data_IF_257196466263
#
_entry.id   IF_257196466263
#
_cell.length_a   1.000
_cell.length_b   1.000
_cell.length_c   1.000
_cell.angle_alpha   90.00
_cell.angle_beta   90.00
_cell.angle_gamma   90.00
#
_symmetry.space_group_name_H-M   'P 1'
#
loop_
_entity.id
_entity.type
_entity.pdbx_description
1 polymer ?
#
# COMPACT_ATOMS: atom_id res chain seq x y z
N UNK A 1 -0.83 0.65 27.74
CA UNK A 1 -2.41 1.63 28.20
C UNK A 1 -3.29 1.07 28.98
N UNK A 2 -3.74 1.94 29.59
CA UNK A 2 -5.19 1.81 30.16
C UNK A 2 -6.29 0.95 29.36
N UNK A 3 -6.96 -0.26 30.01
CA UNK A 3 -7.27 -0.62 28.87
C UNK A 3 -9.37 -0.08 29.60
N UNK A 4 -9.51 0.31 31.13
CA UNK A 4 -10.41 1.35 30.89
C UNK A 4 -10.46 2.43 30.21
N UNK A 5 -10.06 2.98 29.61
CA UNK A 5 -9.70 4.27 28.74
C UNK A 5 -10.35 3.85 27.66
N UNK A 6 -10.00 2.45 27.27
CA UNK A 6 -10.28 1.98 25.99
C UNK A 6 -11.88 1.68 25.45
N UNK A 7 -12.41 1.37 26.62
CA UNK A 7 -13.71 0.79 26.69
C UNK A 7 -15.01 1.99 26.77
N UNK A 8 -14.61 2.83 27.25
CA UNK A 8 -15.37 4.45 27.15
C UNK A 8 -15.04 5.02 25.76
N UNK A 9 -14.32 4.40 25.01
CA UNK A 9 -14.56 4.59 23.44
C UNK A 9 -15.82 3.87 23.10
N UNK A 10 -17.23 4.67 21.98
CA UNK A 10 -18.00 4.27 21.48
C UNK A 10 -17.54 3.15 20.76
N UNK A 11 -16.60 2.99 19.72
CA UNK A 11 -15.94 1.87 19.49
C UNK A 11 -14.82 1.89 19.92
N UNK A 12 -13.86 0.93 19.13
CA UNK A 12 -12.56 0.42 19.32
C UNK A 12 -11.95 0.40 18.20
N UNK A 13 -11.06 0.62 17.53
CA UNK A 13 -10.23 -0.02 16.37
C UNK A 13 -9.22 -0.75 16.69
N UNK A 14 -9.74 -1.97 16.28
CA UNK A 14 -8.44 -2.69 16.01
C UNK A 14 -7.59 -3.06 14.86
N UNK A 15 -6.56 -2.34 14.37
CA UNK A 15 -5.76 -2.84 13.11
C UNK A 15 -4.80 -3.91 13.33
N UNK A 16 -4.91 -4.54 11.87
CA UNK A 16 -3.65 -5.65 11.83
C UNK A 16 -2.67 -5.45 11.44
N UNK A 17 -2.01 -5.82 11.69
CA UNK A 17 -0.39 -5.40 11.65
C UNK A 17 -0.06 -4.06 12.54
N UNK A 18 1.22 -3.55 12.00
CA UNK A 18 1.93 -2.47 13.07
C UNK A 18 3.39 -1.95 12.58
N UNK A 19 2.61 -1.42 11.30
CA UNK A 19 3.90 -0.75 10.15
C UNK A 19 2.92 0.69 10.29
N UNK A 20 4.24 1.49 9.18
CA UNK A 20 3.50 2.87 8.82
C UNK A 20 1.76 2.67 8.29
N UNK A 21 1.26 1.72 7.48
CA UNK A 21 -0.02 1.60 7.36
C UNK A 21 -1.09 1.97 9.18
N UNK A 22 -0.57 0.83 9.55
CA UNK A 22 -1.24 0.72 11.15
C UNK A 22 -1.20 2.15 11.47
N UNK A 23 0.20 2.85 11.90
CA UNK A 23 0.05 4.03 12.23
C UNK A 23 -0.92 5.00 11.53
N UNK A 24 -1.12 5.11 10.06
CA UNK A 24 -1.44 6.11 9.57
C UNK A 24 -3.02 6.01 9.87
N UNK A 25 -3.58 5.01 9.67
CA UNK A 25 -4.86 4.42 10.31
C UNK A 25 -5.37 4.87 12.00
N UNK A 26 -3.99 4.20 12.65
CA UNK A 26 -4.53 5.09 13.96
C UNK A 26 -4.40 6.46 14.33
N UNK A 27 -3.73 7.09 13.47
CA UNK A 27 -3.77 8.95 13.36
C UNK A 27 -5.02 8.96 12.98
N UNK A 28 -5.23 8.65 11.97
CA UNK A 28 -6.80 8.81 11.31
C UNK A 28 -7.55 9.00 12.28
N UNK A 29 -7.98 7.70 12.89
CA UNK A 29 -8.83 7.66 14.05
C UNK A 29 -8.27 8.59 15.42
N UNK A 30 -7.80 8.73 15.61
CA UNK A 30 -7.36 9.77 16.84
C UNK A 30 -7.37 11.13 16.04
N UNK A 31 -7.23 11.71 14.95
CA UNK A 31 -7.82 12.87 14.67
C UNK A 31 -9.19 13.19 14.74
N UNK A 32 -9.98 12.39 14.14
CA UNK A 32 -11.38 12.03 14.00
C UNK A 32 -11.86 12.32 15.06
N UNK A 33 -11.73 11.43 16.12
CA UNK A 33 -12.26 10.85 16.96
C UNK A 33 -11.75 11.08 18.61
N UNK A 34 -10.37 11.69 18.60
CA UNK A 34 -9.72 11.58 19.77
C UNK A 34 -9.27 9.92 20.36
N UNK A 35 -9.90 8.80 19.68
CA UNK A 35 -9.54 7.27 19.77
C UNK A 35 -8.44 7.10 20.43
N UNK A 36 -8.04 5.62 20.78
CA UNK A 36 -6.52 5.47 20.65
C UNK A 36 -7.05 4.01 19.88
N UNK A 37 -6.04 3.73 19.01
CA UNK A 37 -6.19 2.48 18.40
C UNK A 37 -5.35 1.47 19.43
N UNK A 38 -6.07 -0.10 18.82
CA UNK A 38 -4.77 -1.58 19.47
C UNK A 38 -4.59 -2.07 17.71
N UNK A 39 -3.80 -2.28 17.79
CA UNK A 39 -2.72 -3.80 16.71
C UNK A 39 -2.96 -4.59 17.61
N UNK A 40 -3.16 -5.89 16.63
CA UNK A 40 -2.68 -7.51 16.38
C UNK A 40 -1.92 -7.64 15.24
N UNK A 41 -0.45 -8.08 15.45
CA UNK A 41 0.14 -8.17 14.42
C UNK A 41 1.40 -9.21 14.86
N UNK A 42 2.45 -9.73 13.80
CA UNK A 42 3.11 -10.60 13.61
C UNK A 42 4.23 -10.24 14.51
N UNK A 43 4.68 -9.08 14.63
CA UNK A 43 5.75 -8.41 15.21
C UNK A 43 5.22 -6.78 15.89
N UNK A 44 6.12 -5.85 16.45
CA UNK A 44 6.27 -4.77 16.72
C UNK A 44 7.21 -3.99 15.72
N UNK A 45 6.25 -3.31 14.99
CA UNK A 45 7.32 -2.21 14.35
C UNK A 45 7.44 -0.81 14.29
N UNK A 46 9.35 -0.20 14.16
CA UNK A 46 8.67 0.98 14.35
C UNK A 46 7.91 2.31 14.28
N UNK A 47 6.74 2.09 13.68
CA UNK A 47 6.05 2.96 13.33
C UNK A 47 4.84 3.09 14.73
N UNK A 48 4.76 2.09 15.13
CA UNK A 48 3.83 1.99 16.44
C UNK A 48 4.38 1.62 17.48
N UNK A 49 5.84 2.30 17.66
CA UNK A 49 6.44 1.35 18.94
C UNK A 49 6.54 2.85 19.66
N UNK A 50 6.26 3.24 20.91
CA UNK A 50 6.41 3.92 21.42
C UNK A 50 5.22 5.50 21.34
N UNK A 51 4.14 4.86 20.68
CA UNK A 51 3.02 5.54 20.13
C UNK A 51 2.17 6.06 21.66
N UNK A 52 1.41 6.52 22.00
CA UNK A 52 0.22 6.93 22.81
C UNK A 52 -1.37 6.60 21.92
N UNK A 53 -1.33 6.48 20.78
CA UNK A 53 -2.44 6.66 19.95
C UNK A 53 -2.49 5.46 19.95
N UNK A 54 -1.54 4.61 19.74
CA UNK A 54 -1.84 3.19 19.03
C UNK A 54 -1.11 2.19 19.72
N UNK A 55 -1.26 1.35 20.38
CA UNK A 55 -0.79 0.08 21.05
C UNK A 55 -0.98 -1.50 20.47
N UNK A 56 -0.03 -1.77 20.10
CA UNK A 56 0.29 -3.40 19.39
C UNK A 56 -0.07 -4.33 21.12
N UNK A 57 -0.72 -4.49 21.10
CA UNK A 57 -1.64 -5.45 22.27
C UNK A 57 -1.10 -6.85 22.28
N UNK A 58 -1.42 -7.65 20.95
CA UNK A 58 -1.30 -9.11 20.81
C UNK A 58 -0.15 -9.32 19.82
N UNK A 59 0.92 -9.78 20.09
CA UNK A 59 1.52 -10.40 18.71
C UNK A 59 1.60 -11.68 18.96
N UNK A 60 1.66 -12.13 17.83
CA UNK A 60 1.47 -13.62 17.59
C UNK A 60 2.03 -13.76 15.76
N UNK A 61 3.38 -14.81 16.21
CA UNK A 61 4.21 -14.84 14.62
C UNK A 61 3.15 -15.87 13.40
N UNK A 62 2.24 -16.13 14.05
CA UNK A 62 2.03 -17.21 13.18
C UNK A 62 0.81 -16.40 12.67
N UNK A 63 0.00 -15.35 12.81
CA UNK A 63 -1.21 -14.29 12.72
C UNK A 63 -1.21 -14.98 11.21
N UNK A 64 -1.07 -15.63 10.14
CA UNK A 64 -0.82 -15.49 8.92
C UNK A 64 -1.85 -16.96 8.73
N UNK A 65 -1.90 -17.94 9.58
CA UNK A 65 -2.52 -19.18 9.57
C UNK A 65 -3.86 -19.03 9.84
N UNK A 66 -4.77 -19.62 9.07
CA UNK A 66 -6.18 -19.58 9.16
C UNK A 66 -6.84 -19.94 10.57
N UNK A 67 -6.20 -20.74 11.42
CA UNK A 67 -6.55 -21.36 12.50
C UNK A 67 -5.75 -20.43 13.80
N UNK A 68 -4.88 -19.73 13.52
CA UNK A 68 -4.35 -19.01 14.47
C UNK A 68 -5.06 -18.06 14.72
N UNK A 69 -5.25 -17.30 13.25
CA UNK A 69 -5.37 -15.76 13.25
C UNK A 69 -7.76 -15.71 13.35
N UNK A 70 -8.63 -16.83 13.72
CA UNK A 70 -9.37 -16.82 14.12
C UNK A 70 -9.37 -16.82 15.76
N UNK A 71 -8.39 -18.22 16.44
CA UNK A 71 -8.44 -18.16 17.44
C UNK A 71 -7.61 -16.97 18.27
N UNK A 72 -6.78 -16.34 17.69
CA UNK A 72 -6.12 -15.24 18.39
C UNK A 72 -6.98 -14.03 18.48
N UNK A 73 -7.81 -13.64 17.32
CA UNK A 73 -8.82 -13.19 17.62
C UNK A 73 -10.12 -13.06 18.35
N UNK A 74 -10.38 -14.72 18.10
CA UNK A 74 -11.52 -14.32 19.17
C UNK A 74 -11.48 -14.50 20.76
N UNK A 75 -9.95 -14.39 20.89
CA UNK A 75 -9.48 -14.59 22.34
C UNK A 75 -9.73 -13.01 22.66
N UNK A 76 -8.73 -12.22 21.64
CA UNK A 76 -8.18 -10.77 21.93
C UNK A 76 -9.88 -10.52 21.77
N UNK A 77 -11.02 -10.91 21.19
CA UNK A 77 -12.08 -9.62 21.67
C UNK A 77 -12.69 -9.87 22.83
N UNK A 78 -12.57 -11.13 23.62
CA UNK A 78 -12.77 -11.32 25.02
C UNK A 78 -12.33 -10.20 25.97
N UNK A 79 -10.97 -9.59 25.81
CA UNK A 79 -10.82 -8.65 26.94
C UNK A 79 -11.60 -7.64 26.41
N UNK A 80 -12.77 -7.34 25.86
CA UNK A 80 -13.25 -5.89 25.29
C UNK A 80 -14.54 -6.23 25.19
N UNK A 81 -15.27 -7.62 26.14
CA UNK A 81 -16.89 -7.45 25.93
C UNK A 81 -17.47 -6.72 25.83
N UNK A 82 -18.54 -6.55 25.46
CA UNK A 82 -19.82 -5.30 25.53
C UNK A 82 -19.38 -4.08 24.31
N UNK A 83 -18.30 -4.39 24.00
CA UNK A 83 -17.96 -2.55 23.09
C UNK A 83 -17.58 -3.32 21.74
N UNK A 84 -18.44 -2.41 20.71
CA UNK A 84 -17.91 -2.49 19.48
C UNK A 84 -16.37 -2.26 18.87
N UNK A 85 -16.21 -3.55 18.02
CA UNK A 85 -14.63 -3.73 18.11
C UNK A 85 -14.59 -3.40 15.95
N UNK A 86 -14.11 -2.34 16.00
CA UNK A 86 -14.25 -2.51 14.22
C UNK A 86 -12.50 -2.76 14.00
N UNK A 87 -12.34 -3.81 13.02
CA UNK A 87 -11.52 -4.38 12.63
C UNK A 87 -11.22 -3.93 11.21
N UNK A 88 -10.02 -3.89 11.09
CA UNK A 88 -9.09 -2.85 10.19
C UNK A 88 -7.86 -3.57 9.65
N UNK A 89 -8.20 -4.16 8.73
CA UNK A 89 -6.54 -4.99 7.52
C UNK A 89 -5.70 -3.80 7.04
N UNK A 90 -4.45 -3.99 7.95
CA UNK A 90 -3.46 -3.07 7.35
C UNK A 90 -2.21 -3.66 6.27
N UNK A 91 -2.47 -4.72 5.69
CA UNK A 91 -1.76 -5.39 5.27
C UNK A 91 -2.22 -6.14 4.27
N UNK A 92 -1.92 -6.51 2.94
CA UNK A 92 -2.18 -7.39 1.83
C UNK A 92 -2.50 -8.76 2.49
N UNK A 93 -1.44 -9.25 3.26
CA UNK A 93 -1.68 -10.86 3.85
C UNK A 93 -3.46 -10.59 5.18
N UNK A 94 -3.18 -9.73 5.92
CA UNK A 94 -4.04 -9.46 6.41
C UNK A 94 -5.61 -9.42 5.99
N UNK A 95 -6.12 -9.08 4.87
CA UNK A 95 -7.01 -8.17 3.93
C UNK A 95 -7.46 -10.19 3.59
N UNK A 96 -6.75 -10.78 3.19
CA UNK A 96 -6.58 -12.01 2.68
C UNK A 96 -7.54 -12.68 3.86
N UNK A 97 -6.65 -12.94 4.83
CA UNK A 97 -6.93 -13.82 5.99
C UNK A 97 -8.74 -13.28 6.22
N UNK A 98 -8.50 -11.80 6.68
CA UNK A 98 -10.17 -11.34 6.95
C UNK A 98 -11.44 -12.20 6.04
N UNK A 99 -11.03 -11.96 4.58
CA UNK A 99 -11.55 -12.39 3.82
C UNK A 99 -11.80 -14.22 3.77
N UNK A 100 -11.16 -14.71 3.63
CA UNK A 100 -11.71 -16.23 3.93
C UNK A 100 -11.63 -16.70 5.08
N UNK A 101 -11.81 -15.96 6.47
CA UNK A 101 -12.29 -16.33 7.70
C UNK A 101 -13.25 -15.28 8.57
N UNK A 102 -14.34 -14.54 7.22
CA UNK A 102 -15.06 -13.42 7.34
C UNK A 102 -16.17 -14.16 8.85
N UNK A 103 -16.57 -15.10 8.00
CA UNK A 103 -17.91 -15.91 8.82
C UNK A 103 -17.61 -16.24 9.85
N UNK A 104 -16.38 -16.43 10.52
CA UNK A 104 -15.88 -16.90 11.75
C UNK A 104 -15.83 -15.63 12.59
N UNK A 105 -15.44 -14.50 12.09
CA UNK A 105 -15.62 -12.92 13.00
C UNK A 105 -16.75 -12.37 12.89
N UNK A 106 -17.17 -12.41 11.90
CA UNK A 106 -18.84 -11.59 11.67
C UNK A 106 -19.65 -11.75 13.17
N UNK A 107 -20.04 -11.11 13.80
CA UNK A 107 -20.79 -11.49 15.26
C UNK A 107 -19.69 -10.33 16.31
N UNK A 108 -18.36 -10.97 16.06
CA UNK A 108 -17.77 -10.23 17.01
C UNK A 108 -16.71 -8.98 16.84
N UNK A 109 -16.37 -9.03 15.52
CA UNK A 109 -15.94 -7.83 15.11
C UNK A 109 -17.14 -6.93 13.79
N UNK A 110 -16.91 -6.01 13.62
CA UNK A 110 -17.52 -5.08 12.93
C UNK A 110 -16.40 -4.82 11.78
N UNK A 111 -16.76 -5.13 10.52
CA UNK A 111 -16.12 -4.60 9.10
C UNK A 111 -16.82 -5.16 8.12
N UNK A 112 -16.23 -4.53 6.43
CA UNK A 112 -16.72 -5.13 5.49
C UNK A 112 -15.56 -5.18 4.64
N UNK A 113 -15.50 -5.99 3.56
CA UNK A 113 -14.98 -7.02 3.08
C UNK A 113 -15.56 -7.35 1.70
N UNK A 114 -14.75 -7.89 0.29
CA UNK A 114 -14.93 -8.27 -0.77
C UNK A 114 -15.09 -10.15 -0.57
N UNK A 115 -15.98 -10.47 -1.08
CA UNK A 115 -16.37 -12.22 -1.55
C UNK A 115 -14.99 -12.84 -1.95
N UNK A 116 -14.47 -13.98 -1.49
CA UNK A 116 -13.58 -14.85 -1.90
C UNK A 116 -13.01 -14.76 -3.28
N UNK A 117 -13.99 -14.86 -4.09
CA UNK A 117 -14.45 -14.64 -5.54
C UNK A 117 -13.39 -13.40 -6.18
N UNK A 118 -14.30 -12.33 -5.70
CA UNK A 118 -13.96 -11.11 -5.43
C UNK A 118 -11.72 -11.10 -5.52
N UNK A 119 -11.39 -11.37 -4.16
CA UNK A 119 -10.70 -11.39 -3.45
C UNK A 119 -9.63 -12.10 -4.64
N UNK A 120 -9.73 -13.33 -5.11
CA UNK A 120 -8.97 -14.33 -6.19
C UNK A 120 -8.65 -13.79 -7.77
N UNK A 121 -9.52 -13.01 -7.83
CA UNK A 121 -9.58 -12.69 -9.43
C UNK A 121 -8.94 -10.94 -8.99
N UNK A 122 -8.53 -10.26 -7.94
CA UNK A 122 -8.19 -9.14 -7.93
C UNK A 122 -6.74 -9.11 -7.59
N UNK A 123 -6.85 -10.13 -6.50
CA UNK A 123 -4.85 -10.50 -5.80
C UNK A 123 -3.96 -11.33 -6.54
N UNK A 124 -4.52 -11.71 -7.57
CA UNK A 124 -3.39 -12.91 -8.35
C UNK A 124 -3.12 -11.90 -9.49
N UNK A 125 -1.59 -11.50 -9.90
CA UNK A 125 -1.57 -10.70 -11.07
C UNK A 125 -2.06 -10.93 -12.56
N UNK A 126 -2.12 -11.84 -12.53
CA UNK A 126 -2.78 -12.92 -14.10
C UNK A 126 -4.01 -12.54 -13.79
N UNK A 127 -4.83 -12.98 -13.26
CA UNK A 127 -6.10 -12.60 -13.30
C UNK A 127 -6.31 -11.08 -13.15
N UNK A 128 -5.76 -10.09 -12.50
CA UNK A 128 -6.10 -8.92 -11.99
C UNK A 128 -6.07 -8.20 -13.60
N UNK A 129 -4.35 -8.47 -14.27
CA UNK A 129 -4.76 -8.26 -15.71
C UNK A 129 -5.92 -8.55 -16.36
N UNK A 130 -5.78 -9.86 -16.50
CA UNK A 130 -7.86 -10.07 -17.32
C UNK A 130 -8.76 -9.16 -16.81
N UNK A 131 -8.99 -8.81 -15.85
CA UNK A 131 -10.23 -7.81 -15.11
C UNK A 131 -9.32 -6.50 -15.93
N UNK A 132 -8.08 -5.75 -15.80
CA UNK A 132 -8.26 -5.03 -16.41
C UNK A 132 -8.83 -4.90 -18.10
N UNK A 133 -8.02 -5.72 -18.58
CA UNK A 133 -8.55 -6.44 -20.20
C UNK A 133 -9.94 -6.14 -20.24
N UNK A 134 -10.78 -6.82 -19.47
CA UNK A 134 -12.45 -7.03 -19.54
C UNK A 134 -12.84 -5.50 -19.07
N UNK A 135 -12.51 -4.67 -18.64
CA UNK A 135 -12.76 -3.27 -18.25
C UNK A 135 -12.03 -2.01 -19.24
N UNK A 136 -11.11 -2.46 -20.09
CA UNK A 136 -10.62 -1.73 -21.29
C UNK A 136 -9.45 -0.80 -20.61
N UNK A 137 -8.84 -1.78 -19.01
CA UNK A 137 -7.74 -0.72 -18.56
C UNK A 137 -6.39 -0.80 -19.67
N UNK A 138 -5.36 0.14 -19.39
CA UNK A 138 -3.92 0.27 -19.57
C UNK A 138 -3.90 -0.85 -18.39
N UNK A 139 -2.18 -1.85 -18.79
CA UNK A 139 -1.58 -2.02 -17.76
C UNK A 139 -0.20 -2.54 -18.92
N UNK A 140 0.56 -2.99 -17.89
CA UNK A 140 2.47 -2.77 -18.97
C UNK A 140 2.26 -4.06 -19.32
N UNK A 141 2.53 -4.31 -20.57
CA UNK A 141 2.99 -5.72 -21.36
C UNK A 141 3.46 -6.44 -20.51
N UNK A 142 2.73 -7.72 -20.75
CA UNK A 142 3.37 -8.67 -19.62
C UNK A 142 3.30 -10.05 -20.13
N UNK A 143 4.30 -11.05 -20.13
CA UNK A 143 4.02 -12.57 -20.33
C UNK A 143 5.28 -13.45 -19.38
N UNK A 144 5.18 -14.44 -19.20
CA UNK A 144 5.27 -15.57 -18.51
C UNK A 144 6.40 -16.44 -19.11
N UNK A 145 7.85 -16.43 -18.43
CA UNK A 145 8.85 -17.18 -18.61
C UNK A 145 8.82 -18.64 -18.06
N UNK A 146 8.74 -19.68 -18.50
CA UNK A 146 8.97 -21.32 -17.66
C UNK A 146 10.31 -21.96 -17.71
N UNK A 147 10.56 -22.77 -17.13
CA UNK A 147 11.85 -23.33 -17.20
C UNK A 147 12.22 -24.10 -18.51
N UNK A 148 11.16 -24.58 -19.26
CA UNK A 148 10.78 -25.35 -19.93
C UNK A 148 11.55 -24.03 -21.73
N UNK A 149 10.76 -22.78 -21.31
CA UNK A 149 10.59 -21.93 -22.42
C UNK A 149 12.31 -21.31 -22.61
N UNK A 150 12.68 -21.14 -21.27
CA UNK A 150 13.79 -19.88 -21.52
C UNK A 150 14.51 -19.45 -21.66
N UNK A 151 14.98 -20.46 -22.79
CA UNK A 151 15.97 -20.59 -23.71
C UNK A 151 15.87 -19.85 -24.86
N UNK A 152 14.61 -20.14 -25.64
CA UNK A 152 14.30 -19.49 -26.70
C UNK A 152 12.72 -18.99 -26.83
N UNK A 153 12.92 -18.24 -25.35
CA UNK A 153 11.35 -17.19 -25.51
C UNK A 153 11.65 -16.08 -26.43
N UNK A 154 10.83 -15.13 -26.88
CA UNK A 154 10.77 -14.39 -27.65
C UNK A 154 9.85 -13.83 -26.45
N UNK A 155 10.41 -11.89 -26.63
CA UNK A 155 9.73 -11.09 -26.08
C UNK A 155 8.13 -10.38 -26.89
N UNK A 156 7.29 -9.98 -26.01
CA UNK A 156 6.37 -9.25 -27.01
C UNK A 156 6.70 -7.77 -26.89
N UNK A 157 7.50 -7.47 -26.35
CA UNK A 157 8.24 -6.14 -26.23
C UNK A 157 9.35 -5.92 -26.10
N UNK A 158 9.79 -4.86 -26.32
CA UNK A 158 11.39 -4.34 -26.06
C UNK A 158 12.19 -4.14 -25.01
N UNK A 159 13.47 -3.88 -24.80
CA UNK A 159 14.03 -3.89 -23.87
C UNK A 159 13.97 -2.27 -23.49
N UNK A 160 14.15 -1.94 -21.92
CA UNK A 160 14.69 -3.08 -20.71
C UNK A 160 13.19 -3.59 -20.28
N UNK A 161 13.45 -5.01 -19.73
CA UNK A 161 12.69 -5.75 -19.17
C UNK A 161 12.52 -6.39 -17.54
N UNK A 162 11.51 -6.06 -17.19
CA UNK A 162 11.51 -6.50 -15.51
C UNK A 162 11.35 -7.92 -15.61
N UNK A 163 12.33 -8.36 -15.02
CA UNK A 163 11.94 -10.05 -14.19
C UNK A 163 11.40 -9.90 -12.95
N UNK A 164 10.86 -10.65 -12.45
CA UNK A 164 10.24 -11.10 -11.62
C UNK A 164 9.53 -12.91 -11.04
N UNK A 165 9.49 -13.21 -9.93
CA UNK A 165 9.34 -14.85 -9.91
C UNK A 165 7.85 -14.46 -9.91
N UNK A 166 6.68 -15.18 -9.72
CA UNK A 166 5.64 -15.38 -9.16
C UNK A 166 5.48 -15.92 -8.24
N UNK A 167 5.92 -16.53 -7.53
CA UNK A 167 6.17 -17.65 -6.33
C UNK A 167 7.31 -16.78 -5.53
N UNK A 168 7.06 -15.95 -4.71
CA UNK A 168 8.38 -14.92 -4.10
C UNK A 168 8.72 -16.15 -2.92
N UNK A 169 7.94 -17.22 -2.05
CA UNK A 169 8.67 -17.91 -1.11
C UNK A 169 9.44 -18.88 -1.84
N UNK A 170 9.07 -19.58 -2.57
CA UNK A 170 9.92 -20.57 -3.58
C UNK A 170 11.29 -19.84 -4.20
N UNK A 171 10.85 -18.76 -4.87
CA UNK A 171 12.28 -17.71 -4.95
C UNK A 171 13.25 -17.61 -3.50
N UNK A 172 12.82 -17.43 -2.72
CA UNK A 172 13.74 -16.60 -1.59
C UNK A 172 14.38 -17.78 -1.43
N UNK A 173 13.92 -18.94 -1.04
CA UNK A 173 14.61 -20.08 -0.41
C UNK A 173 15.52 -20.90 -1.65
N UNK A 174 15.57 -20.58 -2.48
CA UNK A 174 16.75 -20.90 -3.69
C UNK A 174 18.36 -20.16 -3.33
N UNK A 175 19.10 -20.53 -3.91
CA UNK A 175 20.27 -19.94 -4.02
C UNK A 175 21.21 -19.36 -5.19
N UNK A 176 21.36 -18.69 -5.68
CA UNK A 176 22.44 -17.38 -6.96
C UNK A 176 22.97 -16.81 -6.44
N UNK A 177 23.99 -16.12 -7.39
CA UNK A 177 24.73 -14.83 -7.37
C UNK A 177 23.79 -14.11 -7.42
N UNK A 178 23.99 -12.69 -7.00
CA UNK A 178 23.51 -11.36 -7.11
C UNK A 178 21.73 -11.92 -7.22
N UNK A 179 21.01 -12.57 -6.09
CA UNK A 179 19.42 -12.62 -6.26
C UNK A 179 18.88 -11.52 -6.09
N UNK A 180 17.94 -10.54 -6.48
CA UNK A 180 17.42 -9.81 -6.52
C UNK A 180 15.54 -10.10 -6.14
N UNK A 181 14.87 -9.46 -5.77
CA UNK A 181 13.52 -9.27 -5.93
C UNK A 181 12.88 -9.47 -6.78
N UNK A 182 13.62 -7.79 -7.80
CA UNK A 182 13.22 -7.59 -8.98
C UNK A 182 14.31 -7.40 -9.76
N UNK A 183 14.72 -8.07 -11.08
CA UNK A 183 15.44 -7.79 -12.00
C UNK A 183 15.23 -6.57 -13.15
N UNK A 184 16.30 -5.79 -13.43
CA UNK A 184 15.90 -5.08 -15.15
C UNK A 184 17.12 -5.65 -15.85
N UNK A 185 16.40 -5.95 -16.78
CA UNK A 185 17.17 -6.54 -18.14
C UNK A 185 17.64 -5.05 -19.29
N UNK A 186 18.52 -4.41 -19.57
CA UNK A 186 19.04 -3.65 -20.77
C UNK A 186 18.86 -4.24 -22.29
N UNK A 187 19.32 -5.43 -22.02
CA UNK A 187 19.87 -6.05 -23.43
C UNK A 187 19.43 -7.50 -23.64
N UNK A 188 19.53 -8.14 -24.08
CA UNK A 188 19.12 -10.03 -24.76
C UNK A 188 20.04 -10.44 -23.72
N UNK A 189 21.22 -9.83 -23.89
CA UNK A 189 22.50 -11.04 -23.32
C UNK A 189 22.50 -10.81 -21.62
N UNK A 190 21.53 -9.47 -21.44
CA UNK A 190 21.60 -9.83 -19.68
C UNK A 190 20.57 -10.29 -19.15
N UNK A 191 19.37 -10.41 -19.70
CA UNK A 191 18.15 -11.33 -19.79
C UNK A 191 18.32 -12.81 -19.68
N UNK A 192 19.09 -12.65 -20.73
CA UNK A 192 19.66 -14.60 -21.18
C UNK A 192 20.62 -14.97 -19.88
N UNK A 193 20.95 -14.19 -19.51
CA UNK A 193 22.10 -14.28 -18.15
C UNK A 193 21.58 -14.43 -16.98
N UNK A 194 20.45 -13.84 -16.70
CA UNK A 194 19.62 -13.72 -15.16
C UNK A 194 18.74 -14.78 -15.42
N UNK A 195 18.27 -15.20 -16.74
CA UNK A 195 17.15 -16.26 -16.42
C UNK A 195 18.25 -17.29 -16.21
N UNK A 196 19.35 -17.93 -16.71
CA UNK A 196 20.39 -18.86 -16.56
C UNK A 196 20.75 -18.82 -14.88
N UNK A 197 20.73 -17.69 -14.28
CA UNK A 197 21.21 -17.75 -12.90
C UNK A 197 19.83 -18.51 -11.99
N UNK A 198 18.69 -17.82 -11.88
CA UNK A 198 17.25 -17.73 -11.82
C UNK A 198 17.52 -19.77 -12.12
N UNK A 199 16.95 -19.63 -12.75
CA UNK A 199 16.86 -21.42 -13.42
C UNK A 199 17.64 -22.48 -13.23
N UNK A 200 19.04 -21.97 -13.49
CA UNK A 200 20.27 -22.49 -12.70
C UNK A 200 20.08 -23.12 -11.52
N UNK A 201 19.28 -22.48 -10.88
CA UNK A 201 19.38 -22.66 -9.26
C UNK A 201 18.20 -23.13 -8.95
N UNK A 202 17.56 -24.13 -7.81
CA UNK A 202 16.70 -24.88 -7.36
C UNK A 202 15.24 -24.21 -7.69
N UNK A 203 14.81 -23.30 -8.44
CA UNK A 203 13.53 -22.24 -8.50
C UNK A 203 12.93 -22.98 -10.28
N UNK A 204 12.19 -23.79 -9.77
CA UNK A 204 11.23 -24.02 -10.83
C UNK A 204 9.84 -23.64 -11.36
N UNK A 205 9.39 -22.49 -10.45
CA UNK A 205 7.69 -21.90 -11.17
C UNK A 205 8.34 -20.93 -12.08
N UNK A 206 7.37 -20.72 -12.58
CA UNK A 206 7.51 -19.60 -13.48
C UNK A 206 7.90 -17.67 -13.25
N UNK A 207 8.65 -17.42 -13.95
CA UNK A 207 8.69 -15.73 -14.14
C UNK A 207 7.56 -14.98 -14.96
N UNK A 208 7.55 -13.25 -14.04
CA UNK A 208 6.82 -12.87 -14.69
C UNK A 208 7.73 -11.69 -15.12
N UNK A 209 7.38 -11.37 -16.71
CA UNK A 209 8.41 -10.71 -17.67
C UNK A 209 6.96 -9.54 -18.11
N UNK A 210 8.05 -8.21 -17.58
CA UNK A 210 7.17 -6.98 -18.28
C UNK A 210 7.72 -5.86 -18.40
N UNK A 211 7.47 -5.35 -19.61
CA UNK A 211 7.64 -4.09 -20.17
C UNK A 211 8.14 -3.37 -19.09
N UNK A 212 8.94 -2.61 -19.54
CA UNK A 212 9.11 -1.08 -18.68
C UNK A 212 8.43 0.33 -18.67
N UNK A 213 7.23 0.40 -18.18
CA UNK A 213 7.52 1.89 -18.55
C UNK A 213 8.16 3.13 -17.92
N UNK A 214 8.09 4.06 -19.33
CA UNK A 214 9.29 5.11 -19.12
C UNK A 214 8.60 6.15 -18.47
N UNK A 215 9.81 6.98 -17.75
CA UNK A 215 9.59 8.10 -16.99
C UNK A 215 10.30 7.87 -15.64
N UNK A 216 10.32 9.18 -14.77
CA UNK A 216 10.49 9.26 -13.64
C UNK A 216 9.84 8.40 -12.44
N UNK A 217 9.91 8.94 -11.40
CA UNK A 217 8.93 9.06 -10.08
C UNK A 217 7.36 9.74 -10.28
N UNK A 218 8.00 11.14 -10.97
CA UNK A 218 6.82 11.90 -10.89
C UNK A 218 5.78 11.81 -12.10
N UNK A 219 5.78 10.16 -12.75
CA UNK A 219 4.75 9.59 -13.53
C UNK A 219 3.84 8.96 -12.86
N UNK A 220 4.30 8.23 -11.48
CA UNK A 220 3.79 7.37 -10.73
C UNK A 220 2.53 8.55 -10.01
N UNK A 221 1.63 7.03 -9.76
CA UNK A 221 0.22 7.67 -9.18
C UNK A 221 -0.47 6.75 -8.37
N UNK A 222 -1.01 7.12 -7.45
CA UNK A 222 -1.74 6.35 -6.53
C UNK A 222 -2.83 6.94 -6.35
N UNK A 223 -3.71 6.18 -6.40
CA UNK A 223 -5.44 6.19 -6.16
C UNK A 223 -5.87 5.40 -4.82
N UNK A 224 -6.52 6.08 -4.01
CA UNK A 224 -7.16 5.70 -2.65
C UNK A 224 -8.99 5.69 -2.75
N UNK A 225 -9.67 4.53 -3.19
CA UNK A 225 -10.94 4.57 -2.72
C UNK A 225 -11.21 4.62 -1.96
N UNK A 226 -12.92 4.54 -1.57
CA UNK A 226 -13.46 3.84 -0.43
C UNK A 226 -14.94 3.61 -1.15
N UNK A 227 -15.75 2.18 -1.25
CA UNK A 227 -16.68 1.88 -1.58
C UNK A 227 -17.49 1.28 -0.17
N UNK A 228 -18.73 1.69 -0.15
CA UNK A 228 -19.60 1.38 0.88
C UNK A 228 -19.94 0.12 0.69
N UNK A 229 -20.98 0.00 1.86
CA UNK A 229 -21.62 -1.69 1.79
C UNK A 229 -22.71 -1.65 0.55
N UNK A 230 -23.17 -0.57 0.07
CA UNK A 230 -23.70 -0.04 -1.12
C UNK A 230 -23.15 -0.46 -2.19
N UNK A 231 -22.29 -0.80 -2.51
CA UNK A 231 -21.03 -1.34 -3.67
C UNK A 231 -21.20 0.20 -4.69
N UNK A 232 -21.19 1.38 -3.50
CA UNK A 232 -21.13 2.40 -4.51
C UNK A 232 -19.78 3.20 -3.48
N UNK A 233 -19.17 4.05 -4.77
CA UNK A 233 -17.97 5.01 -4.55
C UNK A 233 -18.04 6.23 -3.44
N UNK A 234 -17.46 6.34 -2.70
CA UNK A 234 -17.75 6.95 -1.44
C UNK A 234 -16.50 8.50 -1.53
N UNK A 235 -15.27 7.88 -1.58
CA UNK A 235 -14.32 8.29 -1.86
C UNK A 235 -13.24 8.54 -2.61
N UNK A 236 -12.82 9.10 -3.76
CA UNK A 236 -11.68 8.80 -4.46
C UNK A 236 -10.84 10.23 -4.11
N UNK A 237 -9.64 9.82 -3.87
CA UNK A 237 -8.13 10.45 -3.50
C UNK A 237 -7.27 9.87 -4.69
N UNK A 238 -6.72 10.81 -5.80
CA UNK A 238 -5.22 10.67 -6.67
C UNK A 238 -4.45 11.15 -5.77
N UNK A 239 -3.21 10.59 -6.12
CA UNK A 239 -1.81 11.10 -6.14
C UNK A 239 -0.93 11.37 -6.23
N UNK A 240 0.03 12.24 -7.10
CA UNK A 240 0.59 12.42 -7.65
C UNK A 240 2.28 11.83 -7.18
N UNK A 241 2.85 11.35 -7.16
CA UNK A 241 4.12 10.91 -6.67
C UNK A 241 5.10 12.09 -7.04
N UNK A 242 6.01 12.26 -5.78
CA UNK A 242 7.16 13.40 -5.84
C UNK A 242 8.32 12.48 -5.89
N UNK A 243 8.58 11.53 -5.30
CA UNK A 243 9.78 10.62 -4.54
C UNK A 243 8.93 8.86 -4.45
N UNK A 244 9.87 8.20 -4.83
CA UNK A 244 9.52 6.63 -4.11
C UNK A 244 10.57 6.34 -3.57
N UNK A 245 10.44 5.43 -2.92
CA UNK A 245 11.98 4.62 -1.83
C UNK A 245 12.61 4.08 -2.99
N UNK A 246 13.75 4.39 -2.82
CA UNK A 246 14.54 3.67 -3.61
C UNK A 246 15.68 2.51 -3.13
N UNK A 247 15.34 2.21 -1.41
CA UNK A 247 15.90 1.23 -0.75
C UNK A 247 15.43 -0.36 -1.09
N UNK A 248 15.99 -1.35 -1.25
CA UNK A 248 15.94 -2.89 -1.75
C UNK A 248 14.58 -2.70 -1.21
N UNK A 249 14.06 -2.81 0.59
CA UNK A 249 13.13 -2.87 1.08
C UNK A 249 11.74 -1.84 0.45
N UNK A 250 12.31 -0.71 0.26
CA UNK A 250 11.39 0.07 0.20
C UNK A 250 10.49 0.41 -1.84
N UNK A 251 11.48 -0.23 -2.07
CA UNK A 251 11.00 -0.17 -3.90
C UNK A 251 9.49 -0.21 -3.92
N UNK A 252 8.73 0.34 -4.52
CA UNK A 252 7.56 0.54 -4.68
C UNK A 252 6.74 1.22 -3.85
N UNK A 253 7.22 1.69 -2.67
CA UNK A 253 6.41 2.33 -2.21
C UNK A 253 6.77 3.90 -2.17
N UNK A 254 5.39 4.82 -1.38
CA UNK A 254 5.93 6.65 -2.20
C UNK A 254 6.57 7.29 -0.82
N UNK A 255 7.72 7.98 -1.46
CA UNK A 255 7.92 8.46 -0.29
C UNK A 255 7.43 10.11 -0.29
N UNK A 256 7.01 10.59 -1.11
CA UNK A 256 6.60 11.88 -1.36
C UNK A 256 5.09 11.64 -2.29
N UNK A 257 4.12 12.54 -1.86
CA UNK A 257 2.92 12.53 -2.82
C UNK A 257 2.56 14.24 -2.33
N UNK A 258 2.10 14.61 -3.69
CA UNK A 258 1.23 15.89 -3.70
C UNK A 258 -0.56 15.50 -4.40
N UNK A 259 -1.64 15.55 -3.82
CA UNK A 259 -2.93 15.23 -3.99
C UNK A 259 -3.21 15.46 -5.95
N UNK A 260 -3.58 14.85 -6.44
CA UNK A 260 -3.75 15.23 -7.47
C UNK A 260 -5.20 15.29 -8.08
N UNK A 261 -5.40 15.70 -9.15
CA UNK A 261 -7.21 15.35 -9.67
C UNK A 261 -7.27 14.67 -11.18
N UNK A 262 -7.48 14.05 -11.44
CA UNK A 262 -8.01 14.12 -13.10
C UNK A 262 -9.68 13.33 -13.76
N UNK A 263 -10.38 14.24 -14.05
CA UNK A 263 -11.59 13.91 -13.75
C UNK A 263 -11.71 12.58 -14.31
N UNK A 264 -11.32 11.96 -15.78
CA UNK A 264 -11.64 10.88 -16.53
C UNK A 264 -10.51 9.59 -16.17
N UNK A 265 -9.66 9.67 -15.28
CA UNK A 265 -9.36 8.98 -14.30
C UNK A 265 -10.65 8.30 -13.14
N UNK A 266 -10.96 9.10 -12.25
CA UNK A 266 -11.78 9.20 -11.46
C UNK A 266 -12.71 8.57 -12.13
N UNK A 267 -13.81 9.05 -13.10
CA UNK A 267 -15.11 8.77 -13.15
C UNK A 267 -14.80 7.28 -13.53
N UNK A 268 -13.58 6.76 -14.16
CA UNK A 268 -13.44 5.31 -14.92
C UNK A 268 -13.29 4.48 -13.83
N UNK A 269 -12.51 5.23 -12.80
CA UNK A 269 -12.24 3.61 -11.54
C UNK A 269 -13.69 3.46 -10.90
N UNK A 270 -14.66 4.86 -10.53
CA UNK A 270 -15.24 4.84 -10.10
C UNK A 270 -16.42 3.53 -11.00
N UNK A 271 -16.19 3.78 -12.04
CA UNK A 271 -17.49 3.06 -12.75
C UNK A 271 -16.53 1.88 -12.35
N UNK A 272 -15.60 0.99 -12.82
CA UNK A 272 -15.16 0.02 -12.20
C UNK A 272 -15.46 -0.82 -10.69
N UNK A 273 -15.04 0.06 -9.72
CA UNK A 273 -15.03 -0.22 -8.45
C UNK A 273 -16.64 -0.57 -8.69
N UNK A 274 -17.49 0.08 -8.90
CA UNK A 274 -19.43 -0.11 -9.12
C UNK A 274 -19.95 -1.54 -9.56
N UNK A 275 -19.16 -1.89 -10.78
CA UNK A 275 -19.21 -2.68 -11.81
C UNK A 275 -18.48 -3.96 -11.04
N UNK A 276 -18.06 -3.87 -10.76
CA UNK A 276 -17.32 -5.34 -9.72
C UNK A 276 -18.36 -5.22 -8.48
N UNK A 277 -18.99 -4.47 -7.73
CA UNK A 277 -19.52 -4.58 -6.77
C UNK A 277 -18.42 -4.45 -5.49
N UNK A 278 -17.49 -3.89 -5.74
CA UNK A 278 -16.30 -4.00 -4.37
C UNK A 278 -16.89 -2.80 -3.39
N UNK A 279 -16.46 -3.38 -2.02
CA UNK A 279 -16.55 -2.82 -0.96
C UNK A 279 -14.95 -2.56 -0.18
N UNK A 280 -15.25 -1.96 0.92
CA UNK A 280 -14.16 -1.40 1.49
C UNK A 280 -13.31 -0.43 0.86
N UNK A 281 -11.81 0.13 1.67
CA UNK A 281 -10.58 0.55 0.25
C UNK A 281 -10.03 -0.59 -0.66
N UNK A 282 -9.66 0.64 -1.38
CA UNK A 282 -8.91 -0.20 -2.53
C UNK A 282 -7.92 1.14 -2.95
N UNK A 283 -6.50 0.43 -3.17
CA UNK A 283 -5.80 1.58 -2.90
C UNK A 283 -5.01 0.41 -4.82
N UNK A 284 -4.74 1.84 -6.07
CA UNK A 284 -4.16 1.36 -7.08
C UNK A 284 -2.87 2.29 -7.27
N UNK A 285 -2.03 1.31 -7.64
CA UNK A 285 -0.80 1.47 -8.17
C UNK A 285 -0.71 1.68 -9.75
N UNK A 286 -0.55 2.82 -10.30
CA UNK A 286 -0.19 2.94 -11.36
C UNK A 286 1.15 4.03 -12.10
N UNK A 287 1.29 4.08 -13.30
CA UNK A 287 1.90 4.86 -14.03
C UNK A 287 1.47 5.87 -15.12
N UNK A 288 1.37 6.78 -15.62
CA UNK A 288 1.24 7.41 -16.91
C UNK A 288 2.49 7.35 -17.92
N UNK A 289 2.18 6.77 -18.78
CA UNK A 289 2.75 6.08 -19.61
C UNK A 289 2.46 7.40 -21.05
N UNK A 290 4.18 8.08 -21.27
CA UNK A 290 3.53 9.52 -22.20
C UNK A 290 3.84 9.10 -23.71
N UNK A 291 3.98 7.59 -24.19
CA UNK A 291 4.39 7.23 -25.14
C UNK A 291 2.65 7.02 -26.11
N UNK A 292 1.44 6.76 -25.18
CA UNK A 292 0.25 6.49 -25.66
C UNK A 292 -0.98 7.73 -24.75
N UNK A 293 -0.09 8.28 -23.52
CA UNK A 293 -1.11 8.77 -22.67
C UNK A 293 -2.26 8.77 -22.10
N UNK A 294 -1.64 7.37 -21.25
CA UNK A 294 -2.53 6.20 -20.75
C UNK A 294 -1.69 6.08 -19.29
N UNK A 295 -2.85 5.81 -18.36
CA UNK A 295 -2.31 5.43 -17.05
C UNK A 295 -2.59 3.93 -17.41
N UNK A 296 -1.13 3.26 -16.96
CA UNK A 296 -0.82 1.38 -16.74
C UNK A 296 -0.65 1.22 -15.24
N UNK A 297 -2.17 0.23 -15.31
CA UNK A 297 -2.60 -0.35 -13.92
C UNK A 297 -1.52 -1.47 -13.44
N UNK A 298 -0.51 -0.96 -12.14
CA UNK A 298 0.16 -2.12 -12.42
C UNK A 298 -0.25 -2.88 -11.31
N UNK A 299 -1.17 -3.22 -9.98
CA UNK A 299 -1.82 -3.44 -9.08
C UNK A 299 -2.92 -2.65 -8.39
N UNK A 300 -3.59 -3.80 -8.06
CA UNK A 300 -4.92 -3.22 -6.89
C UNK A 300 -4.79 -3.95 -5.62
N UNK A 301 -4.48 -3.07 -4.68
CA UNK A 301 -4.58 -3.41 -3.37
C UNK A 301 -5.61 -3.55 -2.64
N UNK A 302 -6.49 -4.61 -1.93
CA UNK A 302 -7.60 -4.84 -1.47
C UNK A 302 -7.71 -3.95 -0.10
N UNK A 303 -7.09 -3.42 0.21
CA UNK A 303 -6.87 -2.33 1.06
C UNK A 303 -6.59 -0.51 0.93
N UNK A 304 -6.44 0.06 2.07
CA UNK A 304 -6.24 1.07 2.00
C UNK A 304 -4.62 1.25 1.83
N UNK A 305 -3.63 1.94 0.98
CA UNK A 305 -2.16 1.77 0.85
C UNK A 305 -1.80 2.51 1.90
N UNK A 306 -0.39 1.68 2.30
CA UNK A 306 0.72 2.28 3.05
C UNK A 306 1.08 3.90 3.12
N UNK A 307 0.56 4.66 2.05
CA UNK A 307 1.08 6.00 2.13
C UNK A 307 -0.95 6.55 1.93
N UNK A 308 -1.56 5.96 2.22
CA UNK A 308 -3.39 6.57 2.62
C UNK A 308 -3.31 7.50 3.64
N UNK A 309 -2.18 7.55 4.12
CA UNK A 309 -3.14 8.81 5.41
C UNK A 309 -2.38 10.69 4.40
N UNK A 310 -1.74 9.87 3.30
CA UNK A 310 -1.83 11.56 2.46
C UNK A 310 -3.54 11.60 2.04
N UNK A 311 -4.23 11.24 1.72
CA UNK A 311 -5.86 11.69 1.77
C UNK A 311 -6.71 12.27 3.07
N UNK A 312 -6.61 11.87 4.12
CA UNK A 312 -6.38 12.20 5.41
C UNK A 312 -5.88 13.42 5.73
N UNK A 313 -4.61 13.73 5.48
CA UNK A 313 -3.41 14.97 5.79
C UNK A 313 -4.59 16.13 4.50
N UNK A 314 -4.72 15.40 3.92
CA UNK A 314 -5.74 16.72 2.84
C UNK A 314 -7.16 17.12 3.05
N UNK A 315 -7.42 16.74 4.55
CA UNK A 315 -9.01 16.77 5.41
C UNK A 315 -9.75 15.65 4.83
N UNK A 316 -9.39 14.60 4.15
CA UNK A 316 -10.51 13.71 3.93
C UNK A 316 -10.22 12.59 4.95
N UNK A 317 -11.07 12.62 6.13
CA UNK A 317 -10.47 11.88 6.92
C UNK A 317 -10.86 10.19 6.66
N UNK A 318 -9.90 9.03 6.00
CA UNK A 318 -10.35 7.97 5.55
C UNK A 318 -10.76 7.30 7.02
N UNK A 319 -10.82 7.12 8.38
CA UNK A 319 -11.08 6.54 9.46
C UNK A 319 -13.10 7.22 9.58
N UNK A 320 -13.33 8.45 8.97
CA UNK A 320 -14.59 8.41 9.27
C UNK A 320 -15.26 8.30 8.10
N UNK A 321 -14.96 7.74 6.94
CA UNK A 321 -15.38 7.11 5.93
C UNK A 321 -16.01 5.55 6.53
N UNK A 322 -14.86 5.04 6.48
CA UNK A 322 -15.10 3.57 7.53
C UNK A 322 -15.85 3.69 8.54
N UNK A 323 -15.76 4.39 9.69
CA UNK A 323 -16.66 4.30 10.60
C UNK A 323 -18.07 5.04 10.41
N UNK A 324 -18.02 5.97 9.55
CA UNK A 324 -19.59 6.41 9.47
C UNK A 324 -20.75 5.37 8.39
N UNK A 325 -19.77 4.23 7.55
CA UNK A 325 -20.43 3.10 6.67
C UNK A 325 -20.62 2.06 7.68
N UNK A 326 -19.52 1.38 8.38
CA UNK A 326 -19.37 0.04 9.14
C UNK A 326 -20.16 0.05 10.63
N UNK A 327 -19.82 1.48 11.37
CA UNK A 327 -20.53 1.72 12.89
C UNK A 327 -21.68 2.56 12.97
N UNK A 328 -21.71 3.60 12.32
CA UNK A 328 -22.63 4.46 12.34
C UNK A 328 -23.87 4.60 11.14
N UNK A 329 -23.70 3.80 10.34
CA UNK A 329 -24.82 3.68 9.02
C UNK A 329 -25.28 4.77 8.47
N UNK A 330 -24.31 5.73 7.76
CA UNK A 330 -24.63 7.37 7.51
C UNK A 330 -24.81 7.15 6.14
N UNK A 331 -25.84 7.30 5.38
CA UNK A 331 -25.94 7.41 3.93
C UNK A 331 -24.87 8.80 3.63
N UNK A 332 -23.67 8.41 2.74
CA UNK A 332 -22.38 9.14 1.91
C UNK A 332 -22.76 9.44 0.80
N UNK A 333 -22.48 10.29 0.26
CA UNK A 333 -22.03 11.02 -1.20
C UNK A 333 -20.83 10.66 -1.64
N UNK A 334 -20.79 10.47 -3.16
CA UNK A 334 -19.32 10.75 -3.55
C UNK A 334 -18.67 12.12 -3.07
N UNK A 335 -17.45 12.10 -2.81
CA UNK A 335 -16.43 12.77 -2.91
C UNK A 335 -15.08 12.70 -3.40
N UNK A 336 -14.80 13.54 -3.88
CA UNK A 336 -13.49 13.25 -4.83
C UNK A 336 -12.37 14.17 -3.97
N UNK A 337 -11.18 13.67 -3.33
CA UNK A 337 -10.24 14.86 -2.83
C UNK A 337 -9.61 15.74 -3.83
N UNK A 338 -9.88 16.92 -3.74
CA UNK A 338 -9.13 18.06 -4.13
C UNK A 338 -8.48 18.83 -3.96
N UNK A 339 -8.10 19.10 -2.15
CA UNK A 339 -7.65 19.96 -1.99
C UNK A 339 -5.98 19.18 -1.95
N UNK A 340 -5.26 20.09 -1.98
CA UNK A 340 -3.41 19.98 -2.22
C UNK A 340 -2.65 19.93 -0.80
N UNK A 341 -2.28 18.72 -0.70
CA UNK A 341 -1.18 18.94 0.69
C UNK A 341 0.40 18.09 -0.08
N UNK A 342 1.60 18.27 0.79
CA UNK A 342 2.13 17.90 0.15
C UNK A 342 2.84 16.75 1.40
N UNK A 343 2.78 15.37 1.13
CA UNK A 343 2.96 14.32 2.01
C UNK A 343 3.89 13.94 2.15
N UNK A 344 4.60 13.52 2.99
CA UNK A 344 6.19 13.25 2.94
C UNK A 344 6.27 12.15 4.41
N UNK A 345 7.20 11.10 3.86
CA UNK A 345 7.92 10.32 5.22
C UNK A 345 8.91 10.50 5.23
N UNK A 346 9.55 11.31 4.34
CA UNK A 346 11.15 11.88 4.32
C UNK A 346 11.59 13.40 4.73
N UNK A 347 12.69 13.73 5.21
CA UNK A 347 12.89 15.12 4.76
C UNK A 347 12.77 15.90 3.48
N UNK A 348 12.20 16.79 3.77
CA UNK A 348 11.80 17.57 2.21
C UNK A 348 13.07 17.83 1.51
N UNK A 349 14.07 18.21 2.14
CA UNK A 349 15.26 18.33 1.30
C UNK A 349 15.87 17.23 0.48
N UNK A 350 15.62 16.00 1.08
CA UNK A 350 15.34 15.02 -0.23
C UNK A 350 14.58 15.20 -1.62
N UNK A 351 13.87 15.77 -1.24
CA UNK A 351 12.62 15.88 -2.33
C UNK A 351 13.44 16.95 -3.54
N UNK A 352 14.32 18.09 -2.89
CA UNK A 352 14.51 19.12 -3.74
C UNK A 352 16.14 18.90 -4.40
N UNK A 353 16.62 17.66 -3.45
CA UNK A 353 18.07 17.19 -3.75
C UNK A 353 17.93 15.71 -5.26
N UNK A 354 16.77 15.26 -5.07
CA UNK A 354 16.68 14.16 -6.03
C UNK A 354 15.27 14.16 -6.96
N UNK A 355 14.57 14.65 -6.75
CA UNK A 355 13.50 14.79 -7.63
C UNK A 355 13.69 15.74 -8.43
N UNK A 356 13.56 14.44 -10.07
CA UNK A 356 13.93 15.26 -11.56
C UNK A 356 13.22 16.43 -11.94
N UNK A 357 11.77 16.79 -11.51
CA UNK A 357 10.65 17.26 -12.49
C UNK A 357 10.81 18.69 -11.63
N UNK A 358 10.87 19.24 -12.54
CA UNK A 358 11.17 21.01 -11.82
C UNK A 358 9.49 21.47 -11.45
N UNK A 359 9.01 21.22 -12.43
CA UNK A 359 7.39 21.70 -11.72
C UNK A 359 7.38 21.07 -10.77
N UNK A 360 7.08 19.43 -10.38
CA UNK A 360 6.67 19.02 -9.41
C UNK A 360 7.67 19.80 -7.73
N UNK A 361 9.13 20.18 -7.85
CA UNK A 361 9.66 20.55 -7.13
C UNK A 361 8.81 22.23 -6.94
N UNK A 362 8.56 22.93 -7.75
CA UNK A 362 8.06 24.10 -7.76
C UNK A 362 6.72 24.23 -6.95
N UNK A 363 6.07 23.09 -7.21
CA UNK A 363 4.46 22.85 -6.91
C UNK A 363 5.16 22.47 -5.27
N UNK A 364 5.93 21.66 -4.69
CA UNK A 364 6.46 21.30 -3.20
C UNK A 364 6.61 22.37 -2.23
N UNK A 365 7.24 23.12 -3.37
CA UNK A 365 7.86 24.35 -2.55
C UNK A 365 6.91 24.99 -2.06
N UNK A 366 6.08 25.66 -2.98
CA UNK A 366 4.98 26.17 -2.78
C UNK A 366 4.40 26.01 -1.59
N UNK A 367 3.71 24.17 -1.84
CA UNK A 367 2.88 23.91 -0.35
C UNK A 367 3.60 23.79 0.80
N UNK A 368 5.05 23.72 1.22
CA UNK A 368 5.70 23.98 1.95
C UNK A 368 6.06 25.90 2.16
N UNK A 369 5.83 26.36 1.68
CA UNK A 369 6.01 27.96 2.20
C UNK A 369 4.57 28.18 2.55
N UNK A 370 3.38 27.87 1.93
CA UNK A 370 2.41 27.63 2.35
C UNK A 370 1.89 26.94 3.98
N UNK A 371 2.92 26.37 4.20
CA UNK A 371 2.51 25.09 5.27
C UNK A 371 1.50 23.88 5.13
N UNK A 372 1.29 23.56 3.74
CA UNK A 372 0.61 22.32 3.40
C UNK A 372 1.47 21.26 3.57
N UNK A 373 2.61 20.83 4.87
CA UNK A 373 3.04 19.55 4.35
C UNK A 373 3.57 18.89 5.35
N UNK A 374 2.67 17.42 5.38
CA UNK A 374 2.57 17.12 6.30
C UNK A 374 3.44 15.17 6.34
N UNK A 375 4.26 15.32 7.65
CA UNK A 375 5.13 14.20 7.57
C UNK A 375 3.75 12.82 8.38
N UNK A 376 4.36 11.75 7.65
CA UNK A 376 3.14 11.20 8.45
C UNK A 376 3.67 10.44 9.68
N UNK A 377 4.72 10.21 9.94
CA UNK A 377 5.38 10.17 11.13
C UNK A 377 5.06 11.29 12.57
N UNK A 378 5.36 12.83 12.35
CA UNK A 378 5.29 13.79 13.21
C UNK A 378 4.03 14.08 13.14
N UNK A 379 3.40 13.47 14.69
CA UNK A 379 2.14 14.09 14.83
C UNK A 379 2.22 14.35 16.38
N UNK A 380 1.90 15.75 16.39
CA UNK A 380 1.92 16.53 17.52
C UNK A 380 1.56 15.80 18.88
N UNK A 381 0.03 15.49 19.08
CA UNK A 381 -0.09 14.91 19.98
C UNK A 381 -0.06 13.76 19.88
N UNK A 382 1.02 12.79 19.27
CA UNK A 382 1.47 11.26 19.50
C UNK A 382 3.52 11.56 20.02
N UNK A 383 3.74 12.68 20.63
CA UNK A 383 4.82 13.18 20.89
C UNK A 383 5.61 12.15 22.53
N UNK A 384 6.83 11.47 22.29
CA UNK A 384 7.35 10.90 23.32
C UNK A 384 9.02 11.59 23.29
N UNK A 385 9.98 11.20 23.81
CA UNK A 385 11.12 11.70 23.88
C UNK A 385 12.21 10.70 23.03
N UNK A 386 12.04 9.32 23.28
CA UNK A 386 12.16 7.73 22.59
C UNK A 386 11.72 8.12 21.14
N UNK A 387 10.07 8.35 21.06
CA UNK A 387 9.87 8.37 19.47
C UNK A 387 10.48 9.47 18.51
N UNK A 388 10.38 10.81 19.13
CA UNK A 388 11.44 11.92 18.34
C UNK A 388 12.80 11.56 18.09
N UNK A 389 13.47 10.40 19.27
CA UNK A 389 14.84 10.64 18.90
C UNK A 389 14.70 9.39 17.69
N UNK A 390 14.04 8.12 17.77
CA UNK A 390 13.92 7.10 16.43
C UNK A 390 13.28 7.90 15.21
N UNK A 391 12.79 8.57 15.37
CA UNK A 391 12.30 9.11 14.20
C UNK A 391 13.18 10.36 13.31
N UNK A 392 14.29 10.70 14.32
CA UNK A 392 15.09 11.69 14.40
C UNK A 392 16.45 11.32 13.51
N UNK A 393 16.54 9.94 14.09
CA UNK A 393 17.52 8.72 13.33
C UNK A 393 16.91 7.85 12.35
N UNK A 394 15.85 8.33 11.80
CA UNK A 394 15.30 7.30 10.90
C UNK A 394 15.19 8.15 9.69
N UNK A 395 14.96 9.60 10.25
CA UNK A 395 15.14 10.99 9.11
C UNK A 395 16.64 11.27 8.68
N UNK A 396 17.49 10.99 9.00
CA UNK A 396 18.62 10.57 8.91
C UNK A 396 19.25 9.73 8.55
N UNK A 397 19.00 8.34 8.83
CA UNK A 397 18.70 7.49 7.37
C UNK A 397 18.85 7.33 6.08
N UNK A 398 17.53 8.79 5.53
CA UNK A 398 17.32 8.82 4.19
C UNK A 398 18.13 9.62 3.59
N UNK A 399 18.92 10.33 3.82
CA UNK A 399 19.72 10.78 3.31
C UNK A 399 20.87 10.01 2.52
N UNK A 400 20.97 8.91 3.58
CA UNK A 400 22.31 7.44 3.46
C UNK A 400 21.50 7.05 1.95
N UNK A 401 20.14 6.60 2.50
CA UNK A 401 19.29 5.15 1.52
C UNK A 401 19.24 6.35 0.20
N UNK A 402 18.90 7.27 0.31
CA UNK A 402 18.83 8.07 -1.65
C UNK A 402 20.24 8.16 -1.82
N UNK A 403 21.80 8.50 -1.35
CA UNK A 403 22.98 8.66 -1.83
C UNK A 403 23.37 7.81 -2.50
N UNK A 404 22.74 6.54 -1.41
CA UNK A 404 23.15 4.84 -1.89
C UNK A 404 22.41 4.29 -3.07
N UNK A 405 21.12 4.33 -3.33
CA UNK A 405 20.26 3.81 -4.15
C UNK A 405 19.18 4.59 -4.78
N UNK A 406 19.30 5.77 -5.12
CA UNK A 406 18.93 6.45 -6.16
C UNK A 406 18.55 6.21 -7.37
N UNK A 407 19.76 6.71 -7.88
CA UNK A 407 20.71 6.26 -8.92
C UNK A 407 20.56 4.97 -9.72
N UNK A 408 20.22 3.68 -8.42
CA UNK A 408 20.18 2.24 -8.41
C UNK A 408 18.91 1.70 -8.50
N UNK A 409 17.75 2.56 -8.26
CA UNK A 409 16.40 2.06 -8.11
C UNK A 409 16.19 0.65 -7.20
N UNK A 410 17.45 0.49 -5.60
CA UNK A 410 17.65 -0.68 -5.58
C UNK A 410 18.24 -2.04 -5.63
N UNK A 411 19.18 -1.58 -7.40
CA UNK A 411 18.93 -2.69 -8.63
C UNK A 411 20.46 -2.97 -8.43
N UNK A 412 21.00 -2.52 -7.71
CA UNK A 412 22.70 -3.32 -7.27
C UNK A 412 23.21 -3.30 -5.98
N UNK A 413 23.76 -4.38 -6.20
CA UNK A 413 24.37 -4.96 -5.14
C UNK A 413 23.73 -5.44 -4.07
#
# INVERSE_FOLDING_TARGET
MNTEALKKQDFLPVLLGSDINVYGMARSFHEAYGYKSVAVGKGILPACTHSHIVEVLKVEPRLEEDDVFVRTLTEFAKNFSGQRLLLVPCGDNYIKMLVRNQTKLRGIYEFECISEELLMRLSIKESFYQVCEEHGFSFPKTTTCTYENHKNLELPFDFPVIIKPSNSVAYWNCKFPHKKKVFVANTREEFDAILDAIYGSSYKDHLILQEVIPGDDSKMRVMNCYCGKDKKVKLIALGNAVLEEHSPEGIGSYAAIINGYDEKLNETMKNFLECIGYVGFANFDMKYDERDGKYKLFEMNLRQGRSSYFVTAAGYNIAKWLADDVIYIKPMDLTIATNKVLYTIIPTKIIFDYCPDTAVKAEAKKLIDEGKVVNSYYYKKDRSLMRWLMFRRNQHNYFEKYKRYFNNKGLRD
#
